data_IF_390159650224
#
_entry.id   IF_390159650224
#
_cell.length_a   1.000
_cell.length_b   1.000
_cell.length_c   1.000
_cell.angle_alpha   90.00
_cell.angle_beta   90.00
_cell.angle_gamma   90.00
#
_symmetry.space_group_name_H-M   'P 1'
#
loop_
_entity.id
_entity.type
_entity.pdbx_description
1 polymer ?
#
# COMPACT_ATOMS: atom_id res chain seq x y z
N UNK A 1 -11.83 8.41 6.39
CA UNK A 1 -10.63 7.42 6.75
C UNK A 1 -9.66 7.43 5.62
N UNK A 2 -7.96 6.91 5.63
CA UNK A 2 -7.01 7.36 5.35
C UNK A 2 -6.48 5.65 5.36
N UNK A 3 -6.58 4.62 4.43
CA UNK A 3 -5.98 3.78 3.88
C UNK A 3 -4.97 3.62 3.34
N UNK A 4 -3.44 3.29 3.76
CA UNK A 4 -2.22 3.27 3.48
C UNK A 4 -2.04 1.53 3.19
N UNK A 5 -1.83 1.14 2.47
CA UNK A 5 -1.26 0.21 1.75
C UNK A 5 0.06 -0.14 1.56
N UNK A 6 0.45 -1.17 1.84
CA UNK A 6 2.20 -2.25 1.72
C UNK A 6 1.68 -2.87 0.29
N UNK A 7 1.92 -2.20 -1.03
CA UNK A 7 1.51 -2.80 -2.22
C UNK A 7 2.13 -4.51 -2.83
N UNK A 8 3.44 -4.88 -2.01
CA UNK A 8 4.18 -5.51 -2.61
C UNK A 8 3.76 -6.71 -1.34
N UNK A 9 2.90 -6.32 -0.16
CA UNK A 9 3.08 -7.12 1.12
C UNK A 9 1.52 -8.03 0.69
N UNK A 10 0.34 -6.68 0.26
CA UNK A 10 -1.04 -6.98 -0.43
C UNK A 10 -1.06 -7.86 -1.38
N UNK A 11 -0.24 -7.87 -2.42
CA UNK A 11 0.08 -8.42 -3.55
C UNK A 11 0.50 -9.94 -3.36
N UNK A 12 1.59 -10.19 -2.42
CA UNK A 12 2.04 -11.74 -2.16
C UNK A 12 1.16 -12.34 -1.69
N UNK A 13 0.08 -11.84 -0.66
CA UNK A 13 -0.83 -12.69 0.09
C UNK A 13 -2.14 -12.48 -0.54
N UNK A 14 -2.43 -12.16 -1.71
CA UNK A 14 -3.74 -12.10 -2.48
C UNK A 14 -3.32 -13.22 -3.76
N UNK A 15 -4.34 -14.47 -3.72
CA UNK A 15 -3.58 -15.18 -4.60
C UNK A 15 -3.71 -15.17 -5.94
N UNK A 16 -4.64 -14.68 -6.72
CA UNK A 16 -4.92 -13.88 -7.62
C UNK A 16 -3.55 -12.91 -8.53
N UNK A 17 -3.37 -11.75 -7.61
CA UNK A 17 -2.24 -11.32 -7.72
C UNK A 17 -1.10 -11.48 -7.42
N UNK A 18 -0.64 -12.61 -6.57
CA UNK A 18 0.60 -13.27 -6.98
C UNK A 18 1.14 -14.09 -7.84
N UNK A 19 0.13 -14.77 -8.27
CA UNK A 19 0.22 -15.42 -9.61
C UNK A 19 0.37 -14.69 -10.94
N UNK A 20 0.26 -13.25 -10.92
CA UNK A 20 0.41 -11.86 -11.79
C UNK A 20 1.83 -11.67 -11.13
N UNK A 21 2.19 -11.32 -10.24
CA UNK A 21 3.50 -10.71 -9.99
C UNK A 21 4.75 -11.40 -10.06
N UNK A 22 3.88 -12.72 -9.88
CA UNK A 22 5.72 -13.91 -10.32
C UNK A 22 6.23 -13.69 -11.85
N UNK A 23 4.90 -13.70 -12.65
CA UNK A 23 5.02 -13.69 -14.19
C UNK A 23 6.52 -12.60 -14.62
N UNK A 24 5.38 -11.41 -13.94
CA UNK A 24 5.47 -9.76 -14.16
C UNK A 24 5.34 -9.05 -12.93
N UNK A 25 5.99 -8.21 -12.30
CA UNK A 25 5.87 -7.64 -11.51
C UNK A 25 4.79 -6.19 -11.83
N UNK A 26 4.68 -5.88 -12.59
CA UNK A 26 4.04 -4.27 -13.34
C UNK A 26 2.59 -5.13 -13.17
N UNK A 27 2.38 -6.36 -13.90
CA UNK A 27 1.15 -6.68 -13.86
C UNK A 27 0.41 -6.97 -12.39
N UNK A 28 1.24 -7.68 -11.54
CA UNK A 28 0.84 -7.62 -10.42
C UNK A 28 0.20 -6.27 -9.73
N UNK A 29 0.91 -5.05 -10.30
CA UNK A 29 0.60 -4.02 -9.24
C UNK A 29 -0.44 -3.37 -10.16
N UNK A 30 -0.52 -3.36 -11.51
CA UNK A 30 -1.61 -2.69 -11.88
C UNK A 30 -3.06 -3.46 -11.67
N UNK A 31 -2.99 -4.60 -11.75
CA UNK A 31 -3.80 -5.46 -10.72
C UNK A 31 -4.92 -5.01 -9.19
N UNK A 32 -3.44 -5.02 -8.82
CA UNK A 32 -3.92 -4.54 -7.21
C UNK A 32 -4.21 -2.93 -7.24
N UNK A 33 -4.00 -1.93 -8.28
CA UNK A 33 -4.52 -1.03 -8.65
C UNK A 33 -5.97 -1.01 -8.62
N UNK A 34 -6.22 -1.79 -9.77
CA UNK A 34 -7.53 -2.32 -10.67
C UNK A 34 -8.75 -2.55 -9.12
N UNK A 35 -7.89 -3.22 -8.47
CA UNK A 35 -8.92 -3.77 -7.18
C UNK A 35 -9.50 -3.12 -6.28
N UNK A 36 -8.48 -2.32 -5.64
CA UNK A 36 -8.42 -1.12 -4.72
C UNK A 36 -9.20 0.06 -5.34
N UNK A 37 -9.28 0.65 -6.71
CA UNK A 37 -9.74 1.69 -7.27
C UNK A 37 -11.60 1.38 -7.36
N UNK A 38 -11.82 -0.45 -7.79
CA UNK A 38 -13.13 -0.95 -7.39
C UNK A 38 -13.56 -0.90 -5.79
N UNK A 39 -12.47 -1.37 -5.06
CA UNK A 39 -12.87 -1.04 -3.78
C UNK A 39 -13.36 0.71 -3.41
N UNK A 40 -12.78 1.50 -3.51
CA UNK A 40 -12.27 2.83 -3.13
C UNK A 40 -13.88 3.62 -3.85
N UNK A 41 -14.41 2.98 -5.03
CA UNK A 41 -15.71 3.79 -5.66
C UNK A 41 -16.91 3.19 -4.49
N UNK A 42 -16.67 2.26 -3.85
CA UNK A 42 -17.77 1.38 -2.91
C UNK A 42 -17.80 2.11 -1.73
N UNK A 43 -16.67 2.68 -1.43
CA UNK A 43 -16.84 2.88 -0.17
C UNK A 43 -16.46 4.31 0.24
N UNK A 44 -15.32 5.22 -0.57
CA UNK A 44 -14.77 6.66 -0.81
C UNK A 44 -13.72 6.71 -0.03
N UNK A 45 -13.03 5.94 0.39
CA UNK A 45 -11.97 6.07 0.88
C UNK A 45 -10.73 7.00 0.26
N UNK A 46 -9.79 7.58 0.89
CA UNK A 46 -8.95 7.98 0.44
C UNK A 46 -7.75 6.76 0.93
N UNK A 47 -7.17 6.48 -0.35
CA UNK A 47 -6.53 5.21 -0.73
C UNK A 47 -4.75 5.80 -0.54
N UNK A 48 -3.93 5.19 -0.32
CA UNK A 48 -2.40 5.56 -0.51
C UNK A 48 -1.68 3.85 -0.48
N UNK A 49 -1.31 3.55 -1.91
CA UNK A 49 -0.44 2.35 -1.99
C UNK A 49 1.20 3.11 -1.84
N UNK A 50 2.33 2.00 -1.50
CA UNK A 50 3.40 2.26 -0.72
C UNK A 50 4.36 1.03 -1.80
N UNK A 51 4.88 1.02 -2.51
CA UNK A 51 5.53 -0.01 -3.16
C UNK A 51 7.12 -0.10 -2.63
N UNK A 52 7.57 -0.26 -2.61
CA UNK A 52 9.08 -0.61 -2.41
C UNK A 52 9.96 -0.20 -3.84
N UNK A 53 11.34 0.66 -3.62
CA UNK A 53 11.06 1.48 -5.09
C UNK A 53 12.83 0.71 -5.75
N UNK A 54 12.59 -0.62 -5.64
CA UNK A 54 13.69 -1.64 -5.99
C UNK A 54 14.19 -1.39 -8.00
N UNK A 55 14.87 -0.32 -8.14
CA UNK A 55 15.78 -0.68 -9.24
C UNK A 55 15.10 -0.09 -10.48
N UNK A 56 13.61 0.72 -10.55
CA UNK A 56 13.60 1.09 -12.19
C UNK A 56 13.25 2.66 -11.91
N UNK A 57 14.03 3.41 -13.10
CA UNK A 57 14.07 4.68 -13.09
C UNK A 57 12.87 5.28 -14.11
N UNK A 58 12.10 6.15 -13.15
CA UNK A 58 11.31 7.06 -13.60
C UNK A 58 10.06 7.38 -12.70
N UNK A 59 10.17 6.64 -11.73
CA UNK A 59 9.35 7.24 -10.82
C UNK A 59 9.19 8.27 -9.68
N UNK A 60 8.74 9.20 -10.27
CA UNK A 60 8.97 10.40 -9.54
C UNK A 60 8.51 10.76 -8.01
N UNK A 61 8.81 11.49 -7.30
CA UNK A 61 8.34 11.40 -5.50
C UNK A 61 7.17 11.75 -5.54
N UNK A 62 6.57 12.24 -6.66
CA UNK A 62 5.34 13.04 -6.84
C UNK A 62 4.53 12.07 -7.09
N UNK A 63 3.50 11.51 -6.16
CA UNK A 63 2.65 10.50 -6.00
C UNK A 63 2.17 10.51 -7.66
N UNK A 64 2.10 9.40 -8.34
CA UNK A 64 1.08 8.98 -9.18
C UNK A 64 -0.12 8.87 -9.18
N UNK A 65 -1.34 9.30 -9.46
CA UNK A 65 -2.72 9.29 -9.16
C UNK A 65 -3.14 7.89 -10.47
N UNK A 66 -3.60 6.90 -9.96
CA UNK A 66 -3.93 6.12 -11.14
C UNK A 66 -5.63 5.79 -10.08
N UNK A 67 -6.41 6.42 -11.16
CA UNK A 67 -7.84 6.12 -10.86
C UNK A 67 -8.33 6.52 -9.65
N UNK A 68 -7.71 7.83 -8.93
CA UNK A 68 -7.78 8.06 -7.70
C UNK A 68 -7.30 7.59 -6.73
N UNK A 69 -6.25 6.66 -6.83
CA UNK A 69 -5.14 5.67 -5.79
C UNK A 69 -4.00 6.96 -5.82
N UNK A 70 -3.91 7.05 -4.46
CA UNK A 70 -2.34 8.00 -4.45
C UNK A 70 -1.33 6.72 -4.58
N UNK A 71 -0.34 6.95 -5.40
CA UNK A 71 1.05 5.66 -5.75
C UNK A 71 2.11 6.25 -5.40
N UNK A 72 2.72 5.72 -4.36
CA UNK A 72 4.03 6.30 -3.78
C UNK A 72 4.92 5.18 -3.65
N UNK A 73 6.40 6.00 -4.14
CA UNK A 73 7.61 4.53 -4.06
C UNK A 73 8.71 5.07 -3.08
N UNK A 74 9.43 4.01 -2.36
CA UNK A 74 10.13 4.18 -1.59
C UNK A 74 11.46 4.81 -2.36
N UNK A 75 12.29 5.44 -1.70
CA UNK A 75 13.43 6.51 -2.20
C UNK A 75 14.80 4.78 -2.32
N UNK A 76 15.80 5.55 -3.07
CA UNK A 76 16.93 4.66 -3.02
C UNK A 76 17.69 4.74 -1.88
N UNK A 77 18.03 3.71 -0.97
CA UNK A 77 18.23 3.70 0.24
C UNK A 77 17.16 3.59 1.38
N UNK A 78 15.94 3.81 1.11
CA UNK A 78 14.74 3.86 2.46
C UNK A 78 13.91 2.62 1.53
N UNK A 79 13.20 2.21 2.85
CA UNK A 79 12.22 1.39 2.43
C UNK A 79 10.55 1.36 2.88
N UNK A 80 9.95 0.98 1.87
CA UNK A 80 8.65 1.36 1.80
C UNK A 80 8.05 1.29 3.34
N UNK A 81 8.70 0.91 4.30
CA UNK A 81 8.06 0.89 6.01
C UNK A 81 8.19 2.31 6.74
N UNK A 82 9.44 2.72 6.38
CA UNK A 82 9.59 3.98 6.38
C UNK A 82 8.92 5.26 5.63
N UNK A 83 8.77 4.71 4.58
CA UNK A 83 7.26 5.85 3.94
C UNK A 83 5.86 5.50 4.97
N UNK A 84 5.67 4.32 4.60
CA UNK A 84 4.44 3.91 5.25
C UNK A 84 4.20 4.54 6.78
N UNK A 85 4.99 4.53 7.77
CA UNK A 85 5.55 5.27 9.10
C UNK A 85 5.52 6.63 9.14
N UNK A 86 6.03 7.32 8.03
CA UNK A 86 5.68 9.15 7.74
C UNK A 86 3.86 8.80 7.58
N UNK A 87 3.62 8.48 6.65
CA UNK A 87 2.25 8.57 5.99
C UNK A 87 1.27 8.39 7.37
N UNK A 88 1.52 7.28 7.96
CA UNK A 88 0.94 7.30 9.74
C UNK A 88 0.85 8.21 10.06
N UNK A 89 2.03 8.48 10.75
CA UNK A 89 2.57 9.66 11.47
C UNK A 89 1.60 10.96 10.87
N UNK A 90 1.48 11.40 9.54
CA UNK A 90 0.74 12.23 9.02
C UNK A 90 -1.38 12.15 9.07
N UNK A 91 -1.14 10.82 9.44
CA UNK A 91 -2.67 10.57 9.48
C UNK A 91 -3.29 10.12 10.55
N UNK A 92 -2.20 10.25 11.56
CA UNK A 92 -2.68 10.23 13.07
C UNK A 92 -3.54 8.28 13.25
N UNK A 93 -4.42 8.84 14.14
CA UNK A 93 -6.01 7.80 14.43
C UNK A 93 -6.39 8.04 13.56
N UNK A 94 -6.64 8.35 12.41
CA UNK A 94 -7.62 8.36 11.06
C UNK A 94 -7.13 7.36 10.15
N UNK A 95 -5.78 7.05 9.91
CA UNK A 95 -5.44 6.11 9.48
C UNK A 95 -5.99 4.61 9.64
N UNK A 96 -5.58 3.98 8.40
CA UNK A 96 -5.74 2.41 8.75
C UNK A 96 -4.66 2.03 7.47
N UNK A 97 -4.26 1.02 8.22
CA UNK A 97 -2.87 0.72 7.43
C UNK A 97 -2.99 -0.99 7.26
N UNK A 98 -2.57 -1.32 5.82
CA UNK A 98 -2.78 -2.50 5.53
C UNK A 98 -1.52 -3.14 5.37
N UNK A 99 -1.00 -4.03 5.83
CA UNK A 99 0.07 -5.24 5.96
C UNK A 99 0.14 -5.91 6.45
N UNK A 100 0.62 -7.12 6.41
CA UNK A 100 0.94 -8.74 7.18
C UNK A 100 2.25 -8.41 7.79
N UNK A 101 3.10 -7.40 7.75
CA UNK A 101 3.91 -7.12 8.59
C UNK A 101 3.85 -6.74 9.84
N UNK A 102 4.80 -7.23 10.62
CA UNK A 102 4.72 -7.21 12.01
C UNK A 102 5.30 -5.44 12.57
N UNK A 103 6.54 -5.55 11.95
CA UNK A 103 6.84 -3.89 12.45
C UNK A 103 5.59 -3.02 11.64
N UNK A 104 5.25 -3.42 10.80
CA UNK A 104 4.53 -1.95 9.93
C UNK A 104 3.00 -2.22 11.03
N UNK A 105 2.93 -3.08 11.59
CA UNK A 105 1.40 -3.25 12.46
C UNK A 105 2.11 -2.35 13.85
N UNK A 106 3.17 -2.55 14.55
CA UNK A 106 3.64 -2.24 15.49
C UNK A 106 4.07 -0.81 15.40
N UNK A 107 4.19 -0.35 14.12
CA UNK A 107 4.81 1.53 13.78
C UNK A 107 2.93 2.19 13.71
N UNK A 108 2.25 1.11 13.14
CA UNK A 108 0.54 1.39 13.62
C UNK A 108 0.27 2.18 14.95
N UNK A 109 0.15 1.06 15.34
CA UNK A 109 -0.05 0.90 16.83
C UNK A 109 0.39 1.82 17.64
N UNK A 110 1.46 2.36 17.56
CA UNK A 110 2.54 3.37 18.13
C UNK A 110 1.83 4.76 18.05
N UNK A 111 1.24 4.78 17.02
CA UNK A 111 0.24 6.23 16.50
C UNK A 111 -0.77 6.21 16.69
N UNK A 112 -1.14 5.38 17.32
CA UNK A 112 -2.53 5.28 17.11
C UNK A 112 -3.64 4.77 15.94
N UNK A 113 -2.75 4.65 14.80
CA UNK A 113 -3.27 4.05 13.92
C UNK A 113 -4.36 3.15 13.74
N UNK A 114 -5.02 2.61 13.19
CA UNK A 114 -5.92 0.80 13.26
C UNK A 114 -5.06 0.36 12.49
N UNK A 115 -4.87 -1.20 12.15
CA UNK A 115 -4.07 -1.81 11.40
C UNK A 115 -5.12 -2.86 10.93
N UNK A 116 -4.68 -3.78 9.65
CA UNK A 116 -5.12 -4.62 9.13
C UNK A 116 -4.13 -5.49 8.32
N UNK A 117 -4.23 -6.95 8.66
CA UNK A 117 -3.58 -7.76 7.94
C UNK A 117 -3.83 -7.67 6.66
N UNK A 118 -3.16 -8.22 5.34
CA UNK A 118 -3.78 -8.67 4.22
C UNK A 118 -4.83 -9.58 4.35
N UNK A 119 -5.60 -10.58 4.46
CA UNK A 119 -6.76 -11.35 4.80
C UNK A 119 -7.74 -10.71 5.41
N UNK A 120 -7.23 -9.95 6.54
CA UNK A 120 -8.46 -9.36 7.02
C UNK A 120 -9.43 -8.39 6.15
N UNK A 121 -8.54 -7.30 5.26
CA UNK A 121 -8.24 -6.33 4.41
C UNK A 121 -9.32 -7.50 2.90
N UNK A 122 -8.69 -7.88 2.65
CA UNK A 122 -9.74 -9.13 1.69
C UNK A 122 -11.08 -9.78 2.29
N UNK A 123 -11.43 -9.96 3.26
CA UNK A 123 -13.03 -10.95 3.91
C UNK A 123 -13.62 -9.56 3.99
#
# INVERSE_FOLDING_TARGET
MWIIVDGYNLIRQWPELAMLDRGDLQSGREALLHELQTYRRGKGHRITVVFDGREQGGFSEAGENVGGISVRYSRRGETADLVIARLVAEGGGGAVVVSSDREIADAARRRGAAWLSAPEFMA
#
